data_IF_480420265346
#
_entry.id   IF_480420265346
#
_cell.length_a   1.000
_cell.length_b   1.000
_cell.length_c   1.000
_cell.angle_alpha   90.00
_cell.angle_beta   90.00
_cell.angle_gamma   90.00
#
_symmetry.space_group_name_H-M   'P 1'
#
loop_
_entity.id
_entity.type
_entity.pdbx_description
1 polymer ?
#
# COMPACT_ATOMS: atom_id res chain seq x y z
N UNK A 1 -20.56 -16.63 -4.06
CA UNK A 1 -20.14 -15.60 -5.29
C UNK A 1 -18.58 -15.45 -5.38
N UNK A 2 -18.24 -15.36 -3.79
CA UNK A 2 -16.24 -14.75 -3.58
C UNK A 2 -15.65 -15.27 -4.14
N UNK A 3 -15.68 -17.02 -4.20
CA UNK A 3 -14.53 -18.19 -5.12
C UNK A 3 -14.11 -17.74 -6.52
N UNK A 4 -14.66 -16.73 -7.31
CA UNK A 4 -14.25 -16.34 -8.97
C UNK A 4 -13.11 -15.49 -8.91
N UNK A 5 -12.64 -14.71 -7.60
CA UNK A 5 -12.15 -13.61 -8.14
C UNK A 5 -10.80 -13.96 -7.32
N UNK A 6 -10.69 -15.26 -6.33
CA UNK A 6 -9.41 -15.70 -5.81
C UNK A 6 -9.07 -16.64 -7.47
N UNK A 7 -9.69 -17.24 -8.02
CA UNK A 7 -9.26 -17.61 -8.97
C UNK A 7 -8.90 -17.23 -10.75
N UNK A 8 -9.22 -16.15 -10.61
CA UNK A 8 -9.20 -14.99 -11.60
C UNK A 8 -7.88 -14.03 -11.61
N UNK A 9 -6.84 -14.74 -12.04
CA UNK A 9 -5.41 -14.05 -11.94
C UNK A 9 -5.50 -13.68 -13.89
N UNK A 10 -5.11 -12.54 -14.03
CA UNK A 10 -4.76 -11.62 -15.15
C UNK A 10 -3.50 -11.98 -15.50
N UNK A 11 -3.58 -13.12 -16.27
CA UNK A 11 -2.11 -13.45 -16.82
C UNK A 11 -1.46 -12.12 -17.36
N UNK A 12 -0.42 -11.60 -16.91
CA UNK A 12 -0.28 -10.64 -18.65
C UNK A 12 0.98 -11.42 -19.27
N UNK A 13 0.63 -11.88 -20.50
CA UNK A 13 1.33 -12.13 -21.41
C UNK A 13 2.31 -12.06 -21.50
N UNK A 14 3.46 -12.35 -21.24
CA UNK A 14 5.10 -12.05 -21.72
C UNK A 14 5.02 -12.69 -23.34
N UNK A 15 4.99 -12.00 -24.04
CA UNK A 15 5.26 -12.20 -25.74
C UNK A 15 6.54 -13.18 -26.12
N UNK A 16 7.11 -13.51 -25.40
CA UNK A 16 8.60 -14.82 -25.04
C UNK A 16 8.86 -14.92 -23.33
N UNK A 17 8.93 -16.21 -22.97
CA UNK A 17 9.54 -16.41 -21.71
C UNK A 17 11.11 -16.71 -22.23
N UNK A 18 11.59 -16.59 -23.59
CA UNK A 18 12.82 -16.47 -23.31
C UNK A 18 13.75 -15.27 -23.11
N UNK A 19 13.07 -14.28 -23.24
CA UNK A 19 13.32 -12.88 -22.87
C UNK A 19 13.48 -11.88 -21.91
N UNK A 20 12.98 -12.89 -21.04
CA UNK A 20 12.96 -12.36 -19.32
C UNK A 20 14.15 -12.33 -19.03
N UNK A 21 14.48 -10.97 -18.80
CA UNK A 21 15.73 -10.36 -18.11
C UNK A 21 16.34 -10.78 -16.81
N UNK A 22 17.23 -11.53 -16.76
CA UNK A 22 17.68 -11.80 -15.56
C UNK A 22 17.84 -10.66 -14.61
N UNK A 23 17.77 -11.04 -13.34
CA UNK A 23 17.61 -10.02 -12.07
C UNK A 23 19.33 -9.04 -12.19
N UNK A 24 20.11 -9.39 -12.68
CA UNK A 24 21.65 -8.82 -12.92
C UNK A 24 21.58 -7.44 -14.38
N UNK A 25 20.61 -8.11 -15.11
CA UNK A 25 20.15 -6.99 -16.21
C UNK A 25 19.61 -6.11 -15.95
N UNK A 26 18.15 -6.79 -15.14
CA UNK A 26 17.41 -5.69 -14.11
C UNK A 26 17.87 -4.47 -13.66
N UNK A 27 19.10 -5.02 -12.53
CA UNK A 27 20.04 -3.99 -12.17
C UNK A 27 20.52 -2.99 -13.04
N UNK A 28 21.33 -3.57 -13.91
CA UNK A 28 22.15 -2.65 -14.72
C UNK A 28 21.91 -1.72 -15.66
N UNK A 29 20.18 -2.26 -16.58
CA UNK A 29 19.80 -1.03 -16.82
C UNK A 29 18.99 -0.44 -15.96
N UNK A 30 18.87 -0.17 -14.88
CA UNK A 30 18.72 0.66 -13.80
C UNK A 30 19.63 1.75 -13.27
N UNK A 31 20.84 0.80 -13.31
CA UNK A 31 22.05 1.76 -13.49
C UNK A 31 22.27 2.72 -14.47
N UNK A 32 22.55 1.90 -15.91
CA UNK A 32 23.02 2.70 -16.53
C UNK A 32 22.30 3.48 -17.79
N UNK A 33 20.68 2.69 -17.64
CA UNK A 33 20.05 3.72 -18.19
C UNK A 33 19.58 5.32 -18.47
N UNK A 34 19.08 5.46 -19.19
CA UNK A 34 18.33 6.53 -19.80
C UNK A 34 17.09 7.48 -18.63
N UNK A 35 16.43 8.00 -18.51
CA UNK A 35 15.26 7.70 -18.10
C UNK A 35 14.05 6.94 -18.92
N UNK A 36 13.97 7.66 -20.27
CA UNK A 36 13.25 6.72 -21.37
C UNK A 36 13.74 5.41 -20.94
N UNK A 37 15.06 4.63 -21.09
CA UNK A 37 15.49 3.32 -21.05
C UNK A 37 14.34 2.79 -19.67
N UNK A 38 14.49 3.28 -18.47
CA UNK A 38 14.78 2.96 -17.15
C UNK A 38 12.69 3.00 -17.34
N UNK A 39 12.34 3.77 -18.25
CA UNK A 39 10.68 3.44 -18.04
C UNK A 39 10.26 1.87 -18.64
N UNK A 40 11.13 1.57 -20.06
CA UNK A 40 10.64 0.26 -19.80
C UNK A 40 10.78 -0.50 -18.80
N UNK A 41 12.26 -0.66 -18.30
CA UNK A 41 12.99 -1.32 -17.65
C UNK A 41 11.57 -1.43 -16.51
N UNK A 42 11.46 -0.34 -15.71
CA UNK A 42 10.50 -0.26 -14.91
C UNK A 42 8.62 -0.96 -14.65
N UNK A 43 8.55 -0.66 -16.46
CA UNK A 43 6.95 -1.46 -16.72
C UNK A 43 7.69 -2.83 -16.97
N UNK A 44 8.37 -3.66 -17.27
CA UNK A 44 9.19 -4.76 -16.91
C UNK A 44 9.15 -5.18 -15.52
N UNK A 45 9.70 -4.54 -14.64
CA UNK A 45 9.64 -5.36 -13.33
C UNK A 45 8.84 -5.38 -12.65
N UNK A 46 7.47 -4.32 -13.00
CA UNK A 46 5.85 -4.09 -12.89
C UNK A 46 5.13 -5.61 -12.87
N UNK A 47 5.48 -6.10 -14.54
CA UNK A 47 4.60 -6.86 -14.97
C UNK A 47 5.45 -8.29 -13.97
N UNK A 48 6.54 -8.71 -14.20
CA UNK A 48 6.83 -9.79 -13.57
C UNK A 48 6.51 -9.96 -12.11
N UNK A 49 6.52 -8.86 -11.09
CA UNK A 49 6.07 -9.18 -10.00
C UNK A 49 4.25 -8.94 -10.07
N UNK A 50 3.74 -8.38 -10.94
CA UNK A 50 2.08 -8.88 -11.10
C UNK A 50 1.83 -10.53 -11.46
N UNK A 51 2.93 -10.49 -12.35
CA UNK A 51 2.73 -11.92 -12.57
C UNK A 51 3.36 -13.28 -11.05
N UNK A 52 3.48 -12.94 -10.09
CA UNK A 52 4.24 -13.57 -8.81
C UNK A 52 5.35 -13.51 -8.57
N UNK A 53 6.44 -13.09 -8.75
CA UNK A 53 7.61 -12.69 -8.71
C UNK A 53 8.64 -11.57 -8.22
N UNK A 54 8.11 -11.26 -6.64
CA UNK A 54 8.21 -10.36 -5.95
C UNK A 54 9.57 -9.45 -5.86
N UNK A 55 10.48 -10.39 -6.84
CA UNK A 55 12.04 -9.42 -7.04
C UNK A 55 12.42 -8.37 -5.60
N UNK A 56 12.57 -9.02 -4.45
CA UNK A 56 13.05 -8.00 -3.07
C UNK A 56 14.35 -7.23 -3.47
N UNK A 57 14.74 -8.00 -4.26
CA UNK A 57 16.21 -7.37 -4.11
C UNK A 57 16.92 -6.74 -5.38
N UNK A 58 15.67 -5.87 -5.60
CA UNK A 58 15.58 -4.30 -6.97
C UNK A 58 15.05 -3.23 -5.98
N UNK A 59 14.82 -3.52 -4.34
CA UNK A 59 14.14 -1.97 -4.02
C UNK A 59 15.08 -1.24 -3.44
N UNK A 60 16.79 -1.35 -3.38
CA UNK A 60 17.87 -0.64 -3.26
C UNK A 60 18.07 -0.06 -4.04
N UNK A 61 17.97 -0.60 -5.76
CA UNK A 61 18.07 -0.12 -7.26
C UNK A 61 17.67 0.92 -7.19
N UNK A 62 15.66 0.84 -7.22
CA UNK A 62 15.05 1.51 -7.67
C UNK A 62 15.24 2.84 -6.88
N UNK A 63 15.26 2.52 -5.17
CA UNK A 63 15.34 4.02 -4.44
C UNK A 63 16.67 4.32 -5.10
N UNK A 64 17.88 3.73 -5.82
CA UNK A 64 19.04 5.15 -5.96
C UNK A 64 18.93 5.09 -7.41
N UNK A 65 18.16 4.93 -8.18
CA UNK A 65 18.80 5.03 -9.87
C UNK A 65 16.88 5.61 -10.21
N UNK A 66 15.78 5.53 -9.47
CA UNK A 66 14.95 5.54 -10.39
C UNK A 66 13.61 6.73 -9.40
N UNK A 67 13.85 6.87 -7.48
CA UNK A 67 13.54 7.43 -6.61
C UNK A 67 13.78 8.97 -7.29
N UNK A 68 15.09 9.21 -7.29
CA UNK A 68 15.50 10.46 -7.55
C UNK A 68 15.11 11.37 -8.94
N UNK A 69 14.93 10.12 -9.61
CA UNK A 69 14.80 11.14 -11.22
C UNK A 69 13.08 12.12 -11.00
N UNK A 70 13.36 13.12 -11.82
CA UNK A 70 12.62 14.18 -11.93
C UNK A 70 11.30 13.62 -13.17
N UNK A 71 12.09 12.17 -13.81
CA UNK A 71 10.92 12.04 -15.70
C UNK A 71 9.81 11.89 -14.76
N UNK A 72 8.68 12.36 -15.32
CA UNK A 72 6.80 12.15 -14.58
C UNK A 72 6.66 10.78 -14.95
N UNK A 73 6.92 10.28 -15.82
CA UNK A 73 6.26 8.64 -16.14
C UNK A 73 7.36 7.77 -15.15
N UNK A 74 8.29 7.21 -14.68
CA UNK A 74 9.04 7.23 -13.86
C UNK A 74 8.76 7.47 -12.57
N UNK A 75 8.63 8.44 -12.38
CA UNK A 75 7.87 8.96 -10.70
C UNK A 75 6.12 8.05 -10.80
N UNK A 76 5.57 8.18 -11.36
CA UNK A 76 4.47 7.34 -12.14
C UNK A 76 4.23 5.43 -11.75
N UNK A 77 5.40 5.19 -12.66
CA UNK A 77 6.03 3.70 -12.36
C UNK A 77 6.28 3.60 -11.01
N UNK A 78 7.14 4.34 -10.27
CA UNK A 78 7.81 4.19 -8.91
C UNK A 78 6.43 4.05 -7.92
N UNK A 79 5.64 4.95 -8.01
CA UNK A 79 4.66 4.45 -7.16
C UNK A 79 3.73 3.34 -7.16
N UNK A 80 3.62 2.96 -8.32
CA UNK A 80 3.08 1.88 -8.52
C UNK A 80 3.55 0.35 -7.91
N UNK A 81 5.04 0.58 -8.26
CA UNK A 81 6.67 -0.71 -7.56
C UNK A 81 5.58 -0.52 -6.23
N UNK A 82 5.70 0.86 -5.50
CA UNK A 82 5.53 0.70 -3.90
C UNK A 82 3.85 0.11 -3.54
N UNK A 83 3.26 0.07 -3.95
CA UNK A 83 2.15 -0.21 -4.25
C UNK A 83 2.11 -1.77 -3.84
N UNK A 84 2.90 -2.51 -5.12
CA UNK A 84 2.87 -3.92 -4.99
C UNK A 84 4.53 -4.51 -4.47
N UNK A 85 5.18 -3.58 -3.92
CA UNK A 85 6.72 -4.05 -3.25
C UNK A 85 6.57 -4.70 -1.73
N UNK A 86 6.99 -6.05 -1.45
CA UNK A 86 6.95 -6.35 -0.22
C UNK A 86 7.97 -5.30 0.88
N UNK A 87 6.89 -5.34 2.09
CA UNK A 87 7.67 -4.16 3.04
C UNK A 87 8.30 -4.38 3.77
N UNK A 88 7.70 -5.76 4.36
CA UNK A 88 7.96 -6.27 5.46
C UNK A 88 9.26 -7.55 5.25
N UNK A 89 10.21 -7.30 6.17
CA UNK A 89 10.97 -8.79 6.26
C UNK A 89 10.50 -10.39 6.49
N UNK A 90 11.44 -11.57 6.48
CA UNK A 90 11.23 -12.60 6.86
C UNK A 90 10.28 -13.04 8.25
N UNK A 91 10.30 -11.44 9.15
CA UNK A 91 9.68 -11.39 10.77
C UNK A 91 9.06 -10.87 10.80
N UNK A 92 7.94 -10.17 9.69
CA UNK A 92 7.66 -9.28 9.89
C UNK A 92 7.98 -7.68 9.93
N UNK A 93 9.11 -7.24 10.37
CA UNK A 93 8.99 -6.32 10.56
C UNK A 93 9.36 -5.17 9.23
N UNK A 94 9.31 -4.44 9.35
CA UNK A 94 9.74 -2.77 8.00
C UNK A 94 11.16 -3.01 8.04
N UNK A 95 10.88 -3.71 6.59
CA UNK A 95 12.35 -3.57 5.94
C UNK A 95 13.43 -1.47 6.00
N UNK A 96 14.65 -1.55 6.03
CA UNK A 96 15.55 -1.24 6.60
C UNK A 96 15.43 0.24 5.47
N UNK A 97 15.34 -0.02 4.47
CA UNK A 97 15.49 0.66 2.95
C UNK A 97 13.64 1.28 3.04
N UNK A 98 12.91 0.92 3.52
CA UNK A 98 11.79 2.10 3.72
C UNK A 98 11.72 3.50 4.58
N UNK A 99 12.84 3.15 4.99
CA UNK A 99 13.30 4.91 5.66
C UNK A 99 13.44 5.51 4.77
N UNK A 100 14.37 4.84 3.31
CA UNK A 100 14.94 6.06 2.69
C UNK A 100 13.52 6.10 1.66
N UNK A 101 12.76 5.15 1.88
CA UNK A 101 11.25 5.16 0.63
C UNK A 101 9.98 6.78 2.02
N UNK A 102 9.97 6.55 2.78
CA UNK A 102 9.46 7.42 3.58
C UNK A 102 9.41 8.90 3.88
N UNK A 103 11.20 9.05 3.38
CA UNK A 103 11.95 10.26 3.10
C UNK A 103 11.81 10.97 1.97
N UNK A 104 11.54 9.87 0.67
CA UNK A 104 10.86 10.62 -0.87
C UNK A 104 9.67 10.87 -0.90
N UNK A 105 8.74 9.84 -0.13
CA UNK A 105 7.27 10.00 -0.07
C UNK A 105 6.74 11.32 0.68
N UNK A 106 7.89 11.53 1.80
CA UNK A 106 7.78 13.14 2.89
C UNK A 106 8.08 14.38 1.50
N UNK A 107 9.07 14.15 1.10
CA UNK A 107 9.74 15.05 -0.34
C UNK A 107 7.97 15.60 -1.08
N UNK A 108 7.95 14.25 -1.38
CA UNK A 108 6.87 14.34 -2.14
C UNK A 108 5.10 15.25 -2.08
N UNK A 109 4.89 14.72 -0.97
CA UNK A 109 4.21 15.38 -0.08
C UNK A 109 4.27 16.95 0.10
N UNK A 110 5.37 17.49 -0.21
CA UNK A 110 6.07 18.74 -0.06
C UNK A 110 6.19 19.86 -1.32
N UNK A 111 6.07 18.66 -2.69
CA UNK A 111 6.85 19.08 -3.83
C UNK A 111 5.99 20.13 -4.56
N UNK A 112 6.33 21.51 -4.97
CA UNK A 112 5.91 22.13 -5.63
C UNK A 112 4.58 22.23 -6.51
N UNK A 113 4.93 21.24 -7.36
CA UNK A 113 3.94 20.63 -8.34
C UNK A 113 2.66 19.88 -7.23
N UNK A 114 1.84 20.06 -7.40
CA UNK A 114 -0.06 20.34 -7.02
C UNK A 114 -0.26 18.71 -7.48
N UNK A 115 -0.05 18.02 -9.01
CA UNK A 115 -0.22 16.83 -8.97
C UNK A 115 0.75 15.48 -8.58
N UNK A 116 1.58 16.12 -8.31
CA UNK A 116 2.62 15.41 -7.37
C UNK A 116 2.36 15.12 -5.87
N UNK A 117 2.00 16.05 -5.61
CA UNK A 117 1.15 15.92 -4.14
C UNK A 117 0.17 15.52 -3.80
N UNK A 118 -0.85 15.57 -5.02
CA UNK A 118 -2.16 14.63 -5.32
C UNK A 118 -1.93 13.10 -5.38
N UNK A 119 -1.07 13.29 -6.03
CA UNK A 119 -1.10 11.67 -6.36
C UNK A 119 0.01 10.83 -5.21
N UNK A 120 0.74 11.23 -4.29
CA UNK A 120 1.35 11.09 -3.14
C UNK A 120 0.11 10.54 -2.13
N UNK A 121 -0.81 11.80 -2.11
CA UNK A 121 -2.04 11.68 -1.15
C UNK A 121 -2.73 10.42 -1.56
N UNK A 122 -2.89 10.18 -2.65
CA UNK A 122 -3.74 8.59 -2.94
C UNK A 122 -3.27 7.64 -2.96
N UNK A 123 -1.55 7.49 -3.13
CA UNK A 123 -0.55 6.49 -2.46
C UNK A 123 -1.26 6.33 -0.99
N UNK A 124 -0.73 7.59 0.07
CA UNK A 124 -1.12 7.09 1.39
C UNK A 124 -2.62 6.41 1.86
N UNK A 125 -3.48 6.75 1.17
CA UNK A 125 -4.65 5.68 0.92
C UNK A 125 -4.25 4.56 0.97
N UNK A 126 -3.28 4.22 0.14
CA UNK A 126 -3.31 2.25 -0.03
C UNK A 126 -2.28 1.50 0.91
N UNK A 127 -1.79 2.71 1.48
CA UNK A 127 -0.28 2.27 2.73
C UNK A 127 -1.11 1.37 3.64
N UNK A 128 -0.25 0.54 4.22
CA UNK A 128 -0.77 -0.61 5.30
C UNK A 128 0.00 -0.19 6.56
N UNK A 129 1.05 0.07 6.29
CA UNK A 129 1.82 -0.55 7.48
C UNK A 129 1.90 1.35 8.33
N UNK A 130 1.44 1.26 9.65
CA UNK A 130 1.67 2.21 10.68
C UNK A 130 2.90 2.83 10.75
N UNK A 131 3.98 2.00 10.57
CA UNK A 131 5.70 2.81 10.96
C UNK A 131 6.05 4.02 9.67
N UNK A 132 5.65 3.26 8.60
CA UNK A 132 5.60 3.90 7.15
C UNK A 132 4.66 5.30 7.19
N UNK A 133 3.45 5.14 8.02
CA UNK A 133 2.52 6.18 8.11
C UNK A 133 2.66 7.14 8.70
N UNK A 134 3.09 7.31 10.26
CA UNK A 134 3.22 7.87 11.22
C UNK A 134 4.11 9.29 10.85
N UNK A 135 5.49 8.72 9.89
CA UNK A 135 6.00 10.01 9.58
C UNK A 135 5.93 10.50 8.83
N UNK A 136 4.56 10.48 8.15
CA UNK A 136 4.08 11.39 6.55
C UNK A 136 2.91 12.05 7.40
N UNK A 137 2.73 11.48 8.48
CA UNK A 137 1.05 12.38 9.34
C UNK A 137 1.13 14.14 8.82
N UNK A 138 2.26 14.37 9.09
CA UNK A 138 2.60 15.83 9.54
C UNK A 138 2.52 16.42 7.75
N UNK A 139 3.13 15.94 7.14
CA UNK A 139 3.00 16.97 6.15
C UNK A 139 1.64 16.28 5.31
N UNK A 140 0.97 15.28 5.10
CA UNK A 140 -0.33 15.32 5.03
C UNK A 140 -1.35 16.01 5.83
N UNK A 141 -1.15 16.91 6.98
CA UNK A 141 -2.16 17.33 7.16
C UNK A 141 -2.01 18.44 6.98
N UNK A 142 -0.93 19.32 6.47
CA UNK A 142 -0.39 19.95 5.63
C UNK A 142 -1.24 20.47 4.55
N UNK A 143 -1.43 19.50 4.13
CA UNK A 143 -1.83 19.50 2.60
C UNK A 143 -3.39 19.72 2.74
N UNK A 144 -4.11 19.87 3.56
CA UNK A 144 -5.33 19.98 4.10
C UNK A 144 -5.74 21.46 4.03
N UNK A 145 -4.64 22.62 4.14
CA UNK A 145 -4.40 23.58 3.86
C UNK A 145 -3.96 24.38 2.73
N UNK A 146 -3.73 23.21 2.22
CA UNK A 146 -3.14 23.64 0.48
C UNK A 146 -3.51 24.62 -0.21
N UNK A 147 -3.25 25.32 -0.82
CA UNK A 147 -3.67 26.36 -2.02
C UNK A 147 -4.82 25.64 -2.94
N UNK A 148 -3.98 24.81 -3.54
CA UNK A 148 -5.14 24.13 -4.64
C UNK A 148 -5.66 23.25 -3.89
N UNK A 149 -7.10 23.87 -4.41
CA UNK A 149 -8.68 22.90 -4.03
C UNK A 149 -7.89 21.08 -4.39
N UNK A 150 -7.15 20.47 -5.80
CA UNK A 150 -6.60 19.59 -6.21
C UNK A 150 -5.69 18.53 -4.97
N UNK A 151 -4.86 19.63 -4.20
CA UNK A 151 -4.74 18.62 -2.91
C UNK A 151 -5.51 18.90 -1.98
N UNK A 152 -6.19 19.28 -1.46
CA UNK A 152 -7.12 19.66 -0.35
C UNK A 152 -7.82 18.58 0.05
N UNK A 153 -8.78 18.34 -1.13
CA UNK A 153 -9.50 16.79 -1.93
C UNK A 153 -9.07 15.65 -1.65
N UNK A 154 -7.44 15.54 -2.24
CA UNK A 154 -6.69 14.01 -1.90
C UNK A 154 -6.15 14.13 -1.02
N UNK A 155 -5.97 15.25 -0.07
CA UNK A 155 -5.85 14.85 1.61
C UNK A 155 -6.72 14.95 2.56
N UNK A 156 -7.76 15.08 2.24
CA UNK A 156 -9.30 14.93 3.13
C UNK A 156 -9.44 13.60 3.04
N UNK A 157 -9.26 12.53 1.66
CA UNK A 157 -9.75 11.80 1.92
C UNK A 157 -8.28 10.23 2.36
N UNK A 158 -7.04 10.76 2.29
CA UNK A 158 -5.96 10.28 3.05
C UNK A 158 -5.89 10.56 4.33
N UNK A 159 -6.22 11.45 4.80
CA UNK A 159 -6.40 11.64 6.22
C UNK A 159 -7.71 10.89 6.86
N UNK A 160 -8.38 11.15 6.51
CA UNK A 160 -9.83 10.59 6.94
C UNK A 160 -9.53 9.02 6.98
N UNK A 161 -9.04 8.14 6.32
CA UNK A 161 -8.46 6.67 5.72
C UNK A 161 -7.89 6.36 6.39
N UNK A 162 -6.37 7.30 6.79
CA UNK A 162 -5.22 6.84 7.63
C UNK A 162 -5.62 7.05 8.87
N UNK A 163 -6.72 8.31 9.59
CA UNK A 163 -7.01 8.55 10.90
C UNK A 163 -7.68 7.28 12.00
N UNK A 164 -8.57 6.87 10.63
CA UNK A 164 -9.51 5.61 11.13
C UNK A 164 -9.48 4.42 11.36
N UNK A 165 -8.24 4.18 10.04
CA UNK A 165 -7.33 2.78 10.47
C UNK A 165 -6.55 2.79 11.56
N UNK A 166 -5.54 4.01 11.99
CA UNK A 166 -5.06 3.98 13.11
C UNK A 166 -5.31 4.02 14.24
N UNK A 167 -6.63 5.02 14.51
CA UNK A 167 -7.07 5.28 16.05
C UNK A 167 -7.57 3.49 16.15
N UNK A 168 -8.46 2.70 14.92
CA UNK A 168 -9.13 1.28 15.11
C UNK A 168 -7.63 0.48 15.38
N UNK A 169 -6.14 0.49 14.73
CA UNK A 169 -5.63 -0.17 14.84
C UNK A 169 -4.89 0.26 16.25
N UNK A 170 -4.74 1.29 16.71
CA UNK A 170 -4.20 1.51 18.06
C UNK A 170 -5.10 1.22 19.37
N UNK A 171 -6.42 1.49 19.15
CA UNK A 171 -7.20 1.12 19.85
C UNK A 171 -7.34 -0.48 19.76
N UNK A 172 -7.00 -1.44 19.11
CA UNK A 172 -6.52 -3.03 18.90
C UNK A 172 -5.76 -3.36 19.93
N UNK A 173 -4.62 -2.71 19.73
CA UNK A 173 -3.29 -3.28 20.62
C UNK A 173 -3.47 -2.42 21.39
N UNK A 174 -4.12 -1.88 22.33
CA UNK A 174 -4.05 -1.24 23.82
C UNK A 174 -5.59 -1.70 24.40
N UNK A 175 -6.48 -1.63 23.94
CA UNK A 175 -7.76 -2.36 24.88
C UNK A 175 -8.53 -2.90 23.48
N UNK A 176 -8.44 -4.78 23.58
CA UNK A 176 -9.51 -5.24 22.84
C UNK A 176 -10.64 -5.58 23.57
N UNK A 177 -10.84 -5.29 24.53
CA UNK A 177 -12.47 -4.86 24.43
C UNK A 177 -13.12 -3.86 24.01
N UNK A 178 -12.66 -2.82 24.51
CA UNK A 178 -13.24 -1.73 23.14
C UNK A 178 -13.34 -1.69 22.13
N UNK A 179 -11.95 -2.09 21.54
CA UNK A 179 -11.76 -2.51 19.93
C UNK A 179 -13.19 -3.67 19.35
N UNK A 180 -13.12 -4.33 20.35
CA UNK A 180 -14.50 -4.93 19.89
C UNK A 180 -15.75 -4.08 20.13
N UNK A 181 -16.15 -3.63 20.76
CA UNK A 181 -17.06 -2.87 21.35
C UNK A 181 -17.15 -1.64 20.01
N UNK A 182 -16.46 -1.00 19.39
CA UNK A 182 -16.26 -0.20 18.54
C UNK A 182 -17.08 -1.09 17.14
N UNK A 183 -15.98 -1.91 17.05
CA UNK A 183 -16.27 -3.18 15.81
C UNK A 183 -17.82 -3.15 15.89
N UNK A 184 -18.62 -3.75 16.89
CA UNK A 184 -19.75 -3.80 16.85
C UNK A 184 -20.66 -3.17 16.86
N UNK A 185 -20.67 -1.59 16.78
CA UNK A 185 -21.47 -0.33 16.25
C UNK A 185 -21.19 0.00 14.81
N UNK A 186 -19.87 -0.48 14.15
CA UNK A 186 -19.95 -0.43 13.04
C UNK A 186 -19.69 -1.74 12.14
N UNK A 187 -20.58 -2.33 12.83
CA UNK A 187 -20.39 -3.82 12.36
C UNK A 187 -20.77 -4.47 10.85
N UNK A 188 -21.82 -3.98 10.57
CA UNK A 188 -23.11 -4.15 9.16
C UNK A 188 -22.55 -3.03 8.33
N UNK A 189 -21.67 -1.75 8.43
CA UNK A 189 -21.21 -0.91 7.63
C UNK A 189 -19.92 -1.27 7.37
N UNK A 190 -19.29 -2.44 8.10
CA UNK A 190 -17.34 -3.22 7.53
C UNK A 190 -18.22 -3.40 5.80
N UNK A 191 -18.93 -3.90 5.31
CA UNK A 191 -18.93 -4.46 3.68
C UNK A 191 -18.55 -3.15 3.13
N UNK A 192 -19.25 -1.69 3.15
CA UNK A 192 -18.88 -0.36 2.64
C UNK A 192 -17.81 0.06 3.14
N UNK A 193 -17.37 0.20 4.17
CA UNK A 193 -16.18 -0.07 4.81
C UNK A 193 -15.04 0.78 3.52
N UNK A 194 -14.15 1.53 3.68
CA UNK A 194 -12.54 1.79 2.97
C UNK A 194 -11.75 0.69 2.89
N UNK A 195 -11.69 0.30 2.05
CA UNK A 195 -10.75 -1.21 1.67
C UNK A 195 -9.45 -1.23 2.67
N UNK A 196 -9.20 -0.04 3.28
CA UNK A 196 -8.07 -0.25 3.95
C UNK A 196 -8.60 -0.46 5.60
N UNK A 197 -9.63 -0.04 6.05
CA UNK A 197 -9.95 0.25 7.43
C UNK A 197 -11.10 -1.45 7.30
N UNK A 198 -11.26 -1.43 6.42
CA UNK A 198 -12.25 -3.05 6.03
C UNK A 198 -10.98 -3.88 6.47
N UNK A 199 -9.85 -4.31 5.83
CA UNK A 199 -9.14 -5.32 6.46
C UNK A 199 -7.85 -5.14 7.53
N UNK A 200 -8.00 -3.88 8.11
CA UNK A 200 -7.89 -3.78 10.20
C UNK A 200 -8.73 -4.70 10.34
N UNK A 201 -10.38 -4.16 10.27
CA UNK A 201 -11.49 -4.66 11.25
C UNK A 201 -10.83 -5.58 10.64
N UNK A 202 -11.03 -6.55 9.71
CA UNK A 202 -11.08 -7.86 9.48
C UNK A 202 -9.84 -8.76 10.03
N UNK A 203 -8.31 -8.28 9.81
CA UNK A 203 -7.53 -8.67 10.53
C UNK A 203 -7.77 -9.08 12.41
N UNK A 204 -8.48 -7.97 12.73
CA UNK A 204 -8.86 -7.76 14.40
C UNK A 204 -9.61 -9.32 14.63
N UNK A 205 -10.87 -9.19 13.59
CA UNK A 205 -12.14 -10.47 13.40
C UNK A 205 -10.90 -11.98 13.50
N UNK A 206 -10.29 -11.71 12.44
CA UNK A 206 -9.47 -13.19 12.37
C UNK A 206 -8.29 -13.37 13.65
N UNK A 207 -7.79 -12.19 14.19
CA UNK A 207 -7.16 -13.06 15.45
C UNK A 207 -8.45 -12.81 16.44
N UNK A 208 -9.40 -12.31 16.43
CA UNK A 208 -9.88 -12.21 17.79
C UNK A 208 -10.84 -13.90 17.99
N UNK A 209 -11.32 -13.94 16.57
CA UNK A 209 -11.93 -15.38 16.03
C UNK A 209 -11.30 -16.70 16.52
N UNK A 210 -9.73 -16.98 16.87
CA UNK A 210 -8.82 -17.64 17.06
C UNK A 210 -8.48 -17.71 18.71
N UNK A 211 -8.78 -16.65 19.12
CA UNK A 211 -8.44 -16.66 20.57
C UNK A 211 -9.62 -16.72 21.45
N UNK A 212 -10.71 -16.20 20.75
CA UNK A 212 -12.23 -16.43 21.53
C UNK A 212 -12.99 -17.12 20.49
N UNK A 213 -13.07 -18.37 20.57
CA UNK A 213 -14.19 -18.94 19.97
C UNK A 213 -15.77 -19.09 20.14
N UNK A 214 -16.28 -18.44 21.45
CA UNK A 214 -17.77 -17.80 21.35
C UNK A 214 -18.09 -16.26 20.82
N UNK A 215 -17.30 -15.66 20.57
CA UNK A 215 -17.34 -14.56 19.57
C UNK A 215 -17.14 -15.07 18.06
N UNK A 216 -17.10 -15.95 17.83
CA UNK A 216 -16.80 -16.61 16.07
C UNK A 216 -18.06 -16.81 15.70
N UNK A 217 -19.42 -16.94 16.91
CA UNK A 217 -20.77 -17.28 16.40
C UNK A 217 -21.59 -16.02 16.40
N UNK A 218 -20.60 -15.38 16.80
CA UNK A 218 -21.56 -13.21 16.84
C UNK A 218 -21.25 -13.38 15.41
N UNK A 219 -19.55 -13.40 15.23
CA UNK A 219 -19.44 -12.82 13.68
C UNK A 219 -19.83 -13.29 12.60
N UNK A 220 -20.11 -14.86 12.66
CA UNK A 220 -20.51 -15.18 11.48
C UNK A 220 -22.44 -15.11 11.46
N UNK A 221 -23.23 -14.92 12.10
CA UNK A 221 -24.51 -14.93 12.42
C UNK A 221 -24.72 -13.48 11.53
N UNK A 222 -23.96 -12.80 11.61
CA UNK A 222 -24.06 -10.98 11.16
C UNK A 222 -23.85 -10.94 9.97
N UNK A 223 -22.40 -11.51 9.97
CA UNK A 223 -21.78 -11.05 8.15
C UNK A 223 -21.78 -12.42 7.12
N UNK A 224 -22.83 -13.21 7.50
CA UNK A 224 -22.87 -14.74 6.80
C UNK A 224 -21.63 -15.06 6.12
N UNK A 225 -20.89 -15.12 6.81
CA UNK A 225 -19.60 -16.04 7.05
C UNK A 225 -20.12 -17.49 6.84
N UNK A 226 -20.37 -17.91 5.65
CA UNK A 226 -20.92 -19.51 5.32
C UNK A 226 -19.46 -20.29 5.07
N UNK A 227 -18.79 -19.53 4.15
CA UNK A 227 -17.96 -19.76 3.04
C UNK A 227 -16.64 -18.92 2.85
N UNK A 228 -15.99 -18.77 3.42
CA UNK A 228 -14.69 -18.64 4.01
C UNK A 228 -13.30 -19.34 4.63
#
# INVERSE_FOLDING_TARGET
>A
MASFLENAYSLVHQDNAADVPSLSDLRTQLEKGTDESKVETMKRILTIMLNGDPMPNLLMHIIRFVMPSKHKALKKLLYFYYEICPKLDSNGKLKQEMILVCNGIRNDLQHPNEYIRGNTLRFLCKLREPELIEPLLSSARQCLEHRHAYVRKNAVFANDATCKRNAFAALASIDHEKALLYLSTVFEGIPNAEELLQLVELEFIRKDAVQNSQNKVGFSGSLGWAHI
#
